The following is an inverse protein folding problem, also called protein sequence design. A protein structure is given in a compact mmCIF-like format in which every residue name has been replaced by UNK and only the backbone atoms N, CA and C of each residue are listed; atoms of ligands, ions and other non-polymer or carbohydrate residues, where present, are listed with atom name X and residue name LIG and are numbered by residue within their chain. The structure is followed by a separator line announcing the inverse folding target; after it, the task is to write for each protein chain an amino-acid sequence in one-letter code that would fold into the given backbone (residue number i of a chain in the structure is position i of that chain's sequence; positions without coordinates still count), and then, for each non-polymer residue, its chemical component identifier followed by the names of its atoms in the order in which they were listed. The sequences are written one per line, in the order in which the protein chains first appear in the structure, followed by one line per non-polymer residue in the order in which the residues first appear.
data_IF_208077255550
#
_entry.id   IF_208077255550
#
_cell.length_a   1.000
_cell.length_b   1.000
_cell.length_c   1.000
_cell.angle_alpha   90.00
_cell.angle_beta   90.00
_cell.angle_gamma   90.00
#
_symmetry.space_group_name_H-M   'P 1'
#
loop_
_entity.id
_entity.type
_entity.pdbx_description
1 polymer ?
#
# COMPACT_ATOMS: atom_id res chain seq x y z
N UNK A 1 23.81 25.46 22.96
CA UNK A 1 23.48 23.78 22.56
C UNK A 1 21.97 23.75 22.46
N UNK A 2 21.44 23.68 23.09
CA UNK A 2 20.05 23.31 23.29
C UNK A 2 19.20 24.44 22.21
N UNK A 3 19.44 26.35 22.06
CA UNK A 3 18.89 26.72 21.21
C UNK A 3 19.10 26.66 20.30
N UNK A 4 19.90 26.24 19.49
CA UNK A 4 20.75 25.88 18.04
C UNK A 4 19.74 24.59 17.67
N UNK A 5 19.86 23.68 18.20
CA UNK A 5 18.68 22.89 17.97
C UNK A 5 17.46 22.79 17.68
N UNK A 6 17.24 23.88 18.73
CA UNK A 6 15.29 24.27 18.68
C UNK A 6 15.24 24.99 17.24
N UNK A 7 16.19 25.45 16.77
CA UNK A 7 15.74 26.34 15.46
C UNK A 7 15.91 25.94 14.64
N UNK A 8 17.17 24.77 14.46
CA UNK A 8 17.04 24.17 13.42
C UNK A 8 15.77 23.06 12.84
N UNK A 9 15.54 22.34 14.28
CA UNK A 9 14.25 21.69 14.60
C UNK A 9 13.19 22.31 13.56
N UNK A 10 13.11 23.88 14.27
CA UNK A 10 11.83 24.98 13.66
C UNK A 10 11.92 24.97 12.20
N UNK A 11 13.24 25.63 11.58
CA UNK A 11 13.88 25.33 10.14
C UNK A 11 13.07 24.25 9.48
N UNK A 12 13.52 23.26 10.20
CA UNK A 12 13.22 21.79 9.11
C UNK A 12 11.38 21.94 8.84
N UNK A 13 11.27 21.48 10.13
CA UNK A 13 9.76 21.93 9.95
C UNK A 13 9.08 23.02 9.11
N UNK A 14 9.74 23.93 8.83
CA UNK A 14 9.23 25.37 7.98
C UNK A 14 9.22 24.65 6.48
N UNK A 15 10.20 24.48 6.04
CA UNK A 15 10.53 23.82 4.92
C UNK A 15 9.86 22.89 4.25
N UNK A 16 9.88 22.07 5.41
CA UNK A 16 8.81 20.42 5.25
C UNK A 16 7.35 20.67 5.23
N UNK A 17 7.29 21.82 5.35
CA UNK A 17 5.28 22.03 5.93
C UNK A 17 5.33 23.19 4.32
N UNK A 18 6.32 23.43 3.66
CA UNK A 18 6.22 24.37 2.69
C UNK A 18 6.22 23.53 1.57
N UNK A 19 7.58 22.99 1.32
CA UNK A 19 7.32 21.32 0.59
C UNK A 19 6.25 20.54 0.55
N UNK A 20 5.72 20.37 1.57
CA UNK A 20 4.22 19.53 1.42
C UNK A 20 2.94 20.81 0.80
N UNK A 21 2.94 21.62 0.73
CA UNK A 21 2.00 22.28 0.09
C UNK A 21 2.36 22.72 -1.33
N UNK A 22 3.38 22.26 -1.26
CA UNK A 22 3.79 22.66 -2.93
C UNK A 22 3.66 21.38 -3.23
N UNK A 23 3.45 20.01 -3.39
CA UNK A 23 3.70 18.61 -3.42
C UNK A 23 2.07 18.59 -3.55
N UNK A 24 1.09 19.26 -2.76
CA UNK A 24 -0.14 18.87 -2.64
C UNK A 24 -1.03 20.14 -3.94
N UNK A 25 -0.67 20.86 -3.83
CA UNK A 25 -0.81 22.11 -4.88
C UNK A 25 -0.62 21.23 -6.32
N UNK A 26 0.31 20.28 -6.45
CA UNK A 26 0.77 19.97 -7.80
C UNK A 26 -0.01 18.19 -7.87
N UNK A 27 -0.57 17.40 -7.28
CA UNK A 27 -1.70 17.06 -6.73
C UNK A 27 -2.77 17.65 -7.27
N UNK A 28 -3.11 18.79 -6.77
CA UNK A 28 -4.31 19.34 -7.19
C UNK A 28 -4.63 19.52 -8.41
N UNK A 29 -3.61 20.29 -9.06
CA UNK A 29 -3.16 20.35 -10.21
C UNK A 29 -3.34 19.28 -11.26
N UNK A 30 -2.72 18.32 -10.83
CA UNK A 30 -2.67 16.99 -11.89
C UNK A 30 -4.06 16.14 -11.79
N UNK A 31 -5.16 16.46 -10.65
CA UNK A 31 -6.33 15.83 -10.88
C UNK A 31 -7.70 17.13 -11.09
N UNK A 32 -7.08 17.79 -11.21
CA UNK A 32 -7.78 19.25 -11.69
C UNK A 32 -8.72 18.76 -13.37
N UNK A 33 -10.18 18.20 -13.30
CA UNK A 33 -10.43 18.27 -15.04
C UNK A 33 -10.70 16.78 -15.11
N UNK A 34 -10.40 16.01 -14.09
CA UNK A 34 -10.87 14.35 -14.09
C UNK A 34 -12.30 14.00 -13.10
N UNK A 35 -13.28 14.13 -13.54
CA UNK A 35 -14.43 13.65 -13.30
C UNK A 35 -14.33 12.53 -12.32
N UNK A 36 -15.36 12.38 -11.50
CA UNK A 36 -15.67 11.50 -11.08
C UNK A 36 -16.75 11.13 -11.38
N UNK A 37 -16.86 9.83 -12.02
CA UNK A 37 -18.17 9.12 -12.64
C UNK A 37 -19.05 8.64 -11.33
N UNK A 38 -20.52 9.16 -11.31
CA UNK A 38 -21.53 9.00 -10.37
C UNK A 38 -21.59 7.41 -10.30
N UNK A 39 -21.17 6.82 -8.41
CA UNK A 39 -21.06 5.72 -8.08
C UNK A 39 -22.30 4.96 -8.68
N UNK A 40 -22.44 4.27 -9.59
CA UNK A 40 -23.75 3.36 -10.12
C UNK A 40 -23.55 2.04 -9.03
N UNK A 41 -24.55 2.24 -8.37
CA UNK A 41 -24.10 0.94 -7.47
C UNK A 41 -24.52 -0.12 -8.54
N UNK A 42 -23.61 -1.12 -8.81
CA UNK A 42 -24.11 -2.37 -9.37
C UNK A 42 -24.77 -3.36 -8.49
N UNK A 43 -25.83 -3.57 -8.21
CA UNK A 43 -26.80 -4.80 -7.45
C UNK A 43 -26.50 -5.86 -7.59
N UNK A 44 -25.75 -6.16 -8.59
CA UNK A 44 -26.04 -7.53 -9.42
C UNK A 44 -24.53 -8.38 -9.73
N UNK A 45 -23.71 -7.77 -8.56
CA UNK A 45 -22.22 -8.48 -8.88
C UNK A 45 -21.51 -8.33 -7.38
N UNK A 46 -19.81 -9.14 -7.68
CA UNK A 46 -19.24 -8.66 -6.57
C UNK A 46 -18.81 -7.22 -6.08
N UNK A 47 -18.86 -6.96 -4.93
CA UNK A 47 -19.03 -5.75 -4.02
C UNK A 47 -17.82 -5.62 -3.11
N UNK A 48 -16.91 -4.54 -3.39
CA UNK A 48 -15.78 -4.39 -2.10
C UNK A 48 -15.30 -5.41 -2.09
N UNK A 49 -14.76 -6.34 -0.86
CA UNK A 49 -13.61 -7.21 -0.72
C UNK A 49 -13.69 -8.25 -1.82
N UNK A 50 -15.07 -8.42 -2.09
CA UNK A 50 -15.74 -9.27 -2.77
C UNK A 50 -15.09 -9.37 -4.57
N UNK A 51 -14.52 -8.30 -4.83
CA UNK A 51 -14.05 -8.35 -6.17
C UNK A 51 -12.23 -8.41 -6.20
N UNK A 52 -11.65 -8.87 -4.60
CA UNK A 52 -10.47 -8.83 -4.56
C UNK A 52 -10.07 -10.39 -4.76
N UNK A 53 -9.18 -10.43 -5.51
CA UNK A 53 -8.19 -11.79 -5.44
C UNK A 53 -7.16 -11.79 -4.69
N UNK A 54 -7.17 -11.63 -3.26
CA UNK A 54 -6.84 -11.99 -1.83
C UNK A 54 -5.50 -12.70 -1.67
N UNK A 55 -4.14 -11.85 -2.07
CA UNK A 55 -3.02 -13.16 -1.41
C UNK A 55 -2.19 -11.74 0.49
N UNK A 56 -1.98 -13.12 0.69
CA UNK A 56 -1.45 -12.41 1.96
C UNK A 56 -0.15 -13.07 1.85
N UNK A 57 1.60 -12.49 2.19
CA UNK A 57 2.60 -13.38 2.33
C UNK A 57 2.96 -13.02 3.73
N UNK A 58 3.19 -14.29 3.77
CA UNK A 58 4.20 -14.63 5.65
C UNK A 58 5.00 -15.94 4.72
N UNK A 59 5.77 -16.21 5.98
CA UNK A 59 6.98 -16.42 6.22
C UNK A 59 6.80 -18.07 6.93
N UNK A 60 7.24 -18.88 6.11
CA UNK A 60 6.97 -20.01 7.15
C UNK A 60 6.61 -20.49 8.52
N UNK A 61 7.64 -19.78 8.93
CA UNK A 61 8.16 -20.39 9.93
C UNK A 61 7.07 -19.34 11.47
N UNK A 62 6.55 -18.60 10.80
CA UNK A 62 5.60 -17.48 11.41
C UNK A 62 4.45 -17.66 11.52
N UNK A 63 4.06 -18.98 11.88
CA UNK A 63 2.46 -19.39 12.32
C UNK A 63 1.96 -18.56 13.12
N UNK A 64 2.71 -18.12 14.31
CA UNK A 64 1.71 -17.05 14.90
C UNK A 64 1.21 -15.68 14.02
N UNK A 65 2.02 -15.03 13.31
CA UNK A 65 1.74 -13.94 12.30
C UNK A 65 0.43 -14.72 11.10
N UNK A 66 0.58 -16.17 10.74
CA UNK A 66 -0.62 -17.25 10.02
C UNK A 66 -1.75 -17.09 10.74
N UNK A 67 -1.87 -17.07 11.83
CA UNK A 67 -3.09 -17.27 12.61
C UNK A 67 -3.95 -15.58 12.90
N UNK A 68 -2.54 -14.81 13.14
CA UNK A 68 -3.30 -12.94 12.91
C UNK A 68 -3.89 -13.03 11.28
N UNK A 69 -3.55 -13.31 10.80
CA UNK A 69 -3.83 -12.45 9.47
C UNK A 69 -5.38 -13.62 9.19
N UNK A 70 -5.33 -14.86 9.69
CA UNK A 70 -6.56 -15.75 9.48
C UNK A 70 -7.74 -15.28 10.02
N UNK A 71 -7.09 -14.89 11.40
CA UNK A 71 -8.32 -14.14 12.05
C UNK A 71 -8.74 -12.95 11.69
N UNK A 72 -7.77 -11.75 11.20
CA UNK A 72 -8.48 -10.77 10.34
C UNK A 72 -9.14 -10.75 9.63
N UNK A 73 -9.12 -12.04 8.42
CA UNK A 73 -10.04 -12.26 7.17
C UNK A 73 -11.42 -12.45 7.84
N UNK A 74 -11.37 -13.09 8.67
CA UNK A 74 -12.59 -13.92 9.73
C UNK A 74 -13.30 -13.09 9.96
N UNK A 75 -12.70 -12.12 10.74
CA UNK A 75 -13.38 -10.44 11.50
C UNK A 75 -13.88 -9.63 10.22
N UNK A 76 -13.56 -9.92 8.79
CA UNK A 76 -13.84 -9.24 7.98
C UNK A 76 -15.21 -10.05 7.22
N UNK A 77 -15.46 -11.11 7.29
CA UNK A 77 -16.26 -12.12 6.58
C UNK A 77 -15.85 -12.62 5.41
N UNK A 78 -14.13 -12.37 5.25
CA UNK A 78 -13.89 -13.29 3.76
C UNK A 78 -13.24 -14.69 3.73
N UNK A 79 -13.75 -15.02 2.88
CA UNK A 79 -13.85 -16.46 2.72
C UNK A 79 -12.87 -17.13 1.83
N UNK A 80 -12.71 -16.32 0.66
CA UNK A 80 -11.40 -16.74 -0.39
C UNK A 80 -10.35 -15.51 -0.58
N UNK A 81 -9.38 -16.29 -0.05
CA UNK A 81 -7.48 -15.86 0.07
C UNK A 81 -6.72 -16.83 -0.20
N UNK A 82 -5.23 -16.22 -0.66
CA UNK A 82 -4.49 -17.26 -0.86
C UNK A 82 -3.30 -17.10 0.24
N UNK A 83 -2.71 -17.89 0.74
CA UNK A 83 -1.41 -17.42 1.62
C UNK A 83 -0.23 -17.61 0.33
N UNK A 84 0.09 -16.87 0.44
CA UNK A 84 1.74 -16.92 -0.19
C UNK A 84 2.88 -17.06 0.55
N UNK A 85 4.07 -18.59 0.43
CA UNK A 85 4.88 -18.77 1.26
C UNK A 85 5.66 -17.67 0.91
N UNK A 86 6.44 -16.64 1.54
CA UNK A 86 7.35 -15.62 1.81
C UNK A 86 8.46 -16.45 1.36
N UNK A 87 9.55 -15.83 0.60
CA UNK A 87 10.55 -16.59 -0.13
C UNK A 87 11.74 -15.76 1.05
N UNK A 88 11.87 -16.71 1.89
CA UNK A 88 13.24 -16.16 2.80
C UNK A 88 14.46 -16.03 2.29
N UNK A 89 15.68 -14.59 2.59
CA UNK A 89 16.48 -14.55 1.93
C UNK A 89 17.19 -13.96 3.60
N UNK A 90 18.44 -13.98 3.27
CA UNK A 90 19.22 -13.18 4.31
C UNK A 90 19.73 -11.78 4.57
N UNK A 91 19.00 -11.36 3.30
CA UNK A 91 18.26 -9.74 2.64
C UNK A 91 17.63 -10.04 3.23
N UNK A 92 16.27 -9.67 4.35
CA UNK A 92 14.78 -9.23 4.56
C UNK A 92 14.20 -8.84 3.12
N UNK A 93 14.82 -7.55 3.06
CA UNK A 93 14.37 -6.58 2.30
C UNK A 93 13.82 -7.42 0.64
N UNK A 94 15.33 -8.08 0.38
CA UNK A 94 15.34 -8.36 -1.09
C UNK A 94 14.47 -10.09 -1.18
N UNK A 95 14.18 -10.67 0.31
CA UNK A 95 13.15 -11.93 0.55
C UNK A 95 11.92 -11.37 0.46
N UNK A 96 11.77 -10.14 0.84
CA UNK A 96 10.45 -9.38 0.85
C UNK A 96 9.86 -9.03 -0.76
N UNK A 97 10.65 -8.12 -1.19
CA UNK A 97 10.89 -8.55 -2.82
C UNK A 97 10.49 -9.19 -4.07
N UNK A 98 11.13 -10.18 -3.82
CA UNK A 98 10.80 -11.15 -4.90
C UNK A 98 9.62 -12.10 -4.21
N UNK A 99 9.37 -12.21 -2.72
CA UNK A 99 7.44 -12.17 -2.52
C UNK A 99 6.41 -11.76 -3.27
N UNK A 100 6.94 -10.41 -3.17
CA UNK A 100 5.71 -9.36 -3.87
C UNK A 100 5.69 -9.67 -5.57
N UNK A 101 6.99 -9.77 -5.61
CA UNK A 101 7.24 -10.54 -7.48
C UNK A 101 6.84 -11.84 -8.10
N UNK A 102 7.11 -12.50 -7.13
CA UNK A 102 6.06 -14.14 -7.41
C UNK A 102 4.67 -14.03 -6.79
N UNK A 103 3.94 -12.69 -6.11
CA UNK A 103 2.53 -12.85 -6.09
C UNK A 103 1.96 -12.25 -7.55
N UNK A 104 2.54 -11.30 -7.89
CA UNK A 104 1.77 -10.68 -8.30
C UNK A 104 2.28 -11.03 -10.20
N UNK A 105 3.32 -11.68 -10.11
CA UNK A 105 3.40 -12.34 -11.38
C UNK A 105 2.06 -13.79 -11.74
N UNK A 106 1.87 -14.31 -10.54
CA UNK A 106 0.88 -15.75 -10.54
C UNK A 106 -0.55 -14.72 -10.79
N UNK A 107 -0.72 -13.35 -10.23
CA UNK A 107 -2.05 -13.21 -10.12
C UNK A 107 -2.72 -12.98 -11.18
N UNK A 108 -3.98 -13.51 -11.38
CA UNK A 108 -4.58 -13.96 -12.35
C UNK A 108 -5.30 -11.99 -12.77
N UNK A 109 -5.32 -11.76 -13.93
CA UNK A 109 -5.28 -10.59 -14.03
C UNK A 109 -6.71 -10.89 -15.04
N UNK A 110 -7.96 -10.70 -14.74
CA UNK A 110 -8.96 -10.00 -15.60
C UNK A 110 -9.39 -8.63 -14.94
N UNK A 111 -9.67 -8.07 -16.31
CA UNK A 111 -9.60 -6.28 -16.39
C UNK A 111 -10.65 -6.07 -15.20
N UNK A 112 -11.72 -6.83 -14.54
CA UNK A 112 -12.40 -6.49 -13.76
C UNK A 112 -12.36 -6.79 -12.27
N UNK A 113 -11.62 -7.34 -11.95
CA UNK A 113 -10.64 -7.74 -10.78
C UNK A 113 -9.42 -7.31 -10.41
N UNK A 114 -9.63 -6.99 -8.72
CA UNK A 114 -8.90 -5.97 -7.52
C UNK A 114 -8.13 -6.88 -7.91
N UNK A 115 -6.68 -6.92 -7.51
CA UNK A 115 -5.75 -7.73 -6.84
C UNK A 115 -5.23 -6.97 -5.24
N UNK A 116 -5.47 -7.63 -4.40
CA UNK A 116 -5.05 -7.51 -2.63
C UNK A 116 -4.02 -7.98 -2.23
N UNK A 117 -2.97 -7.33 -2.00
CA UNK A 117 -1.48 -8.28 -1.46
C UNK A 117 -1.67 -7.45 0.14
N UNK A 118 -1.12 -8.17 1.13
CA UNK A 118 -0.79 -8.07 2.17
C UNK A 118 0.24 -8.90 2.86
N UNK A 119 0.68 -8.28 3.70
CA UNK A 119 1.65 -8.62 4.28
C UNK A 119 1.63 -9.62 5.67
N UNK A 120 1.79 -10.19 6.17
CA UNK A 120 1.49 -10.80 7.45
C UNK A 120 1.18 -10.05 8.85
N UNK A 121 1.78 -9.06 8.79
CA UNK A 121 1.66 -7.93 10.00
C UNK A 121 0.44 -7.15 9.49
N UNK A 122 -0.21 -7.30 8.37
CA UNK A 122 -1.39 -6.06 8.02
C UNK A 122 -2.28 -6.68 9.64
N UNK A 123 -2.98 -5.50 10.26
CA UNK A 123 -3.98 -5.41 10.81
C UNK A 123 -5.20 -4.53 10.04
N UNK A 124 -6.50 -4.73 10.19
CA UNK A 124 -7.66 -4.11 9.80
C UNK A 124 -8.20 -3.34 10.77
N UNK A 125 -8.19 -2.21 10.77
CA UNK A 125 -8.43 -1.26 11.97
C UNK A 125 -10.37 -0.21 11.98
N UNK A 126 -10.91 -0.84 10.54
CA UNK A 126 -12.01 -0.42 10.32
C UNK A 126 -12.83 -1.63 9.98
N UNK A 127 -14.21 -1.25 9.76
CA UNK A 127 -15.29 -2.12 10.02
C UNK A 127 -15.14 -3.16 8.32
N UNK A 128 -15.97 -4.25 7.97
CA UNK A 128 -15.93 -4.19 6.52
C UNK A 128 -16.66 -3.41 5.70
N UNK A 129 -17.70 -2.20 6.50
CA UNK A 129 -18.49 -1.56 5.35
C UNK A 129 -18.01 -0.55 4.71
N UNK A 130 -17.09 0.17 5.41
CA UNK A 130 -15.98 1.39 5.08
C UNK A 130 -14.79 0.50 4.37
N UNK A 131 -14.18 -0.69 4.20
CA UNK A 131 -13.40 -1.01 3.65
C UNK A 131 -14.05 -1.25 2.00
N UNK A 132 -14.89 -1.90 2.12
CA UNK A 132 -16.16 -2.09 0.56
C UNK A 132 -16.36 -1.08 0.36
N UNK A 133 -17.03 0.16 0.98
CA UNK A 133 -17.12 1.50 0.70
C UNK A 133 -16.22 2.35 -0.24
N UNK A 134 -14.49 2.04 0.62
CA UNK A 134 -13.76 2.71 -0.46
C UNK A 134 -12.58 1.97 -1.31
N UNK A 135 -13.16 1.00 -1.36
CA UNK A 135 -12.72 -0.44 -2.76
C UNK A 135 -13.93 -0.57 -3.86
N UNK A 136 -15.03 0.22 -3.56
CA UNK A 136 -16.09 0.83 -4.47
C UNK A 136 -15.56 1.97 -5.14
N UNK A 137 -15.47 2.82 -4.26
CA UNK A 137 -15.14 4.34 -5.21
C UNK A 137 -13.41 4.31 -5.52
N UNK A 138 -13.00 3.20 -5.33
CA UNK A 138 -11.92 3.10 -6.42
C UNK A 138 -11.84 2.27 -7.28
N UNK A 139 -12.88 1.50 -7.02
CA UNK A 139 -12.82 0.47 -8.82
C UNK A 139 -13.69 1.32 -9.49
N UNK A 140 -14.48 2.21 -9.05
CA UNK A 140 -15.26 2.66 -10.34
C UNK A 140 -14.27 4.54 -10.64
N UNK A 141 -13.60 4.51 -10.07
CA UNK A 141 -12.76 5.73 -10.42
C UNK A 141 -11.76 5.46 -11.49
N UNK A 142 -11.99 5.42 -12.58
CA UNK A 142 -11.17 5.02 -13.73
C UNK A 142 -9.44 5.71 -13.75
N UNK A 143 -9.51 6.78 -12.84
CA UNK A 143 -7.86 7.35 -12.96
C UNK A 143 -7.36 6.57 -11.93
N UNK A 144 -7.67 6.46 -10.87
CA UNK A 144 -7.25 5.53 -9.82
C UNK A 144 -6.74 3.91 -10.10
N UNK A 145 -5.33 3.76 -9.79
CA UNK A 145 -4.54 2.01 -9.90
C UNK A 145 -4.18 1.85 -8.95
N UNK A 146 -4.16 2.35 -7.63
CA UNK A 146 -3.24 1.78 -6.84
C UNK A 146 -4.11 2.20 -5.81
N UNK A 147 -4.70 1.53 -4.34
CA UNK A 147 -5.54 1.44 -3.13
C UNK A 147 -4.56 1.56 -2.15
N UNK A 148 -4.13 1.87 -1.25
CA UNK A 148 -3.08 1.72 -0.02
C UNK A 148 -4.52 1.99 1.13
N UNK A 149 -4.34 0.66 1.94
CA UNK A 149 -5.58 0.56 3.00
C UNK A 149 -4.91 0.92 4.47
N UNK A 150 -3.04 0.83 4.46
CA UNK A 150 -2.36 1.10 5.44
C UNK A 150 -0.86 1.90 4.93
N UNK A 151 -0.90 2.55 5.40
CA UNK A 151 0.14 3.68 4.51
C UNK A 151 0.93 4.75 4.97
N UNK A 152 1.99 5.09 5.00
CA UNK A 152 3.00 6.24 5.26
C UNK A 152 2.97 7.63 4.38
N UNK A 153 2.72 9.16 4.01
CA UNK A 153 2.27 9.66 3.54
C UNK A 153 2.76 10.54 3.61
N UNK A 154 3.57 11.66 2.48
CA UNK A 154 4.08 12.78 3.16
C UNK A 154 3.69 14.02 2.39
N UNK A 155 2.47 13.53 1.46
CA UNK A 155 1.56 14.45 1.23
C UNK A 155 0.43 14.11 0.52
N UNK A 156 -1.05 14.74 0.70
CA UNK A 156 -2.26 14.34 0.37
C UNK A 156 -2.91 15.01 -0.54
N UNK A 157 -3.65 14.63 -1.03
CA UNK A 157 -4.81 15.64 -1.72
C UNK A 157 -6.42 14.83 -1.55
N UNK A 158 -7.38 15.78 -0.71
CA UNK A 158 -8.32 15.08 -0.60
C UNK A 158 -9.47 15.02 -2.23
N UNK A 159 -10.36 14.12 -2.74
CA UNK A 159 -10.32 13.36 -3.80
C UNK A 159 -11.88 13.16 -3.66
N UNK A 160 -12.88 12.54 -3.07
CA UNK A 160 -13.91 12.54 -2.66
C UNK A 160 -14.29 12.24 -0.69
N UNK A 161 -15.34 11.79 -0.44
CA UNK A 161 -15.77 11.12 1.02
C UNK A 161 -14.32 10.30 1.26
N UNK A 162 -14.33 9.16 1.04
CA UNK A 162 -13.34 8.20 1.39
C UNK A 162 -12.22 8.04 0.90
N UNK A 163 -11.55 8.58 0.02
CA UNK A 163 -10.18 8.76 -1.06
C UNK A 163 -9.57 9.82 -0.84
N UNK A 164 -8.39 9.76 -1.13
CA UNK A 164 -7.20 10.90 -1.16
C UNK A 164 -6.09 10.33 -2.29
N UNK A 165 -5.74 11.36 -3.31
CA UNK A 165 -4.24 10.46 -3.83
C UNK A 165 -2.90 11.49 -2.89
N UNK A 166 -1.80 10.84 -3.41
CA UNK A 166 -0.97 11.14 -2.72
C UNK A 166 -0.01 11.03 -4.26
N UNK A 167 1.66 11.54 -3.82
CA UNK A 167 2.22 11.33 -4.56
C UNK A 167 3.44 10.75 -4.12
N UNK A 168 3.56 10.54 -2.58
CA UNK A 168 4.96 9.80 -1.68
C UNK A 168 4.19 9.71 -1.03
N UNK A 169 3.83 8.36 -1.10
CA UNK A 169 3.67 7.56 0.13
C UNK A 169 4.69 6.07 0.28
N UNK A 170 4.63 5.25 1.47
CA UNK A 170 5.19 4.63 1.53
C UNK A 170 4.58 3.12 2.01
N UNK A 171 4.95 1.93 2.20
CA UNK A 171 4.43 0.80 3.13
C UNK A 171 3.20 -0.08 1.96
N UNK A 172 4.06 -0.98 1.70
CA UNK A 172 3.08 -1.92 0.77
C UNK A 172 2.48 -3.38 1.72
N UNK A 173 2.00 -2.90 3.30
CA UNK A 173 1.92 -4.24 3.70
C UNK A 173 0.03 -4.08 3.62
N UNK A 174 -0.40 -3.00 3.00
CA UNK A 174 -1.83 -3.24 2.27
C UNK A 174 -2.54 -2.92 1.16
N UNK A 175 -2.37 -3.14 0.17
CA UNK A 175 -1.73 -2.45 -1.02
C UNK A 175 -3.07 -3.06 -2.09
N UNK A 176 -4.36 -2.66 -2.92
CA UNK A 176 -5.41 -2.95 -3.91
C UNK A 176 -4.56 -2.67 -4.98
N UNK A 177 -4.81 -3.27 -5.85
CA UNK A 177 -4.40 -3.38 -7.99
C UNK A 177 -5.24 -3.30 -8.84
N UNK A 178 -5.32 -2.22 -9.29
CA UNK A 178 -6.10 -2.54 -10.54
C UNK A 178 -5.34 -3.30 -11.86
N UNK A 179 -5.86 -4.00 -12.74
CA UNK A 179 -5.27 -4.56 -13.58
C UNK A 179 -4.15 -3.73 -14.12
N UNK A 180 -4.83 -2.47 -14.60
CA UNK A 180 -4.09 -1.34 -15.43
C UNK A 180 -2.85 -1.09 -14.33
N UNK A 181 -2.48 -1.48 -13.21
CA UNK A 181 -1.42 -1.25 -12.42
C UNK A 181 -0.45 -2.05 -12.37
N UNK A 182 -0.86 -3.05 -12.25
CA UNK A 182 0.12 -4.64 -12.34
C UNK A 182 1.60 -4.80 -13.17
N UNK A 183 1.76 -4.22 -14.36
CA UNK A 183 2.81 -4.23 -14.88
C UNK A 183 3.50 -3.23 -14.48
N UNK A 184 3.33 -2.36 -14.20
CA UNK A 184 4.18 -1.18 -13.53
C UNK A 184 4.43 -1.61 -12.51
N UNK A 185 3.89 -1.86 -11.56
CA UNK A 185 4.18 -2.66 -10.37
C UNK A 185 4.68 -3.55 -10.24
N UNK A 186 4.63 -4.76 -11.05
CA UNK A 186 5.66 -5.83 -11.46
C UNK A 186 7.01 -5.20 -11.67
N UNK A 187 6.92 -4.57 -12.23
CA UNK A 187 8.14 -3.98 -12.98
C UNK A 187 9.00 -3.07 -12.14
N UNK A 188 8.46 -2.24 -11.31
CA UNK A 188 8.99 -1.70 -9.99
C UNK A 188 9.65 -2.50 -8.98
N UNK A 189 8.21 -3.70 -8.54
CA UNK A 189 9.04 -4.70 -7.68
C UNK A 189 10.46 -5.33 -8.03
N UNK A 190 10.59 -5.73 -9.58
CA UNK A 190 11.68 -6.52 -10.04
C UNK A 190 12.56 -5.49 -10.35
N UNK A 191 12.79 -4.87 -10.28
CA UNK A 191 14.15 -3.74 -10.51
C UNK A 191 14.25 -3.11 -8.80
N UNK A 192 13.39 -3.59 -7.69
CA UNK A 192 13.87 -3.69 -6.26
C UNK A 192 14.65 -5.21 -6.38
N UNK A 193 14.27 -6.38 -6.65
CA UNK A 193 15.08 -7.34 -6.61
C UNK A 193 16.41 -7.27 -7.63
N UNK A 194 16.32 -6.90 -8.58
CA UNK A 194 17.88 -6.37 -9.37
C UNK A 194 18.94 -5.84 -8.45
N UNK A 195 18.60 -4.44 -7.95
CA UNK A 195 19.49 -3.79 -7.14
C UNK A 195 19.74 -4.22 -5.74
N UNK A 196 18.66 -4.96 -5.60
CA UNK A 196 19.12 -5.92 -3.73
C UNK A 196 20.21 -6.72 -4.16
N UNK A 197 19.63 -7.49 -5.29
CA UNK A 197 20.63 -8.96 -5.23
C UNK A 197 22.10 -8.97 -5.79
N UNK A 198 22.18 -7.48 -6.61
CA UNK A 198 23.61 -6.81 -6.45
C UNK A 198 23.98 -6.07 -5.23
N UNK A 199 23.63 -6.35 -4.37
CA UNK A 199 24.18 -5.30 -2.45
C UNK A 199 23.63 -3.98 -2.46
N UNK A 200 22.60 -3.51 -3.62
CA UNK A 200 22.00 -1.97 -3.33
C UNK A 200 21.61 -2.13 -2.04
N UNK A 201 21.62 -0.43 -1.41
CA UNK A 201 21.14 -0.66 0.24
C UNK A 201 19.64 -0.31 -0.11
N UNK A 202 19.47 -0.96 0.98
CA UNK A 202 18.11 -1.24 1.38
C UNK A 202 17.26 0.18 1.11
N UNK A 203 17.72 1.09 2.18
CA UNK A 203 17.39 2.63 1.86
C UNK A 203 17.20 3.03 0.42
N UNK A 204 17.30 2.61 -0.59
CA UNK A 204 17.33 3.15 -1.85
C UNK A 204 16.68 2.51 -3.00
N UNK A 205 16.33 1.04 -2.25
CA UNK A 205 15.96 0.07 -3.45
C UNK A 205 14.80 -1.04 -2.79
N UNK A 206 14.28 -0.90 -1.26
CA UNK A 206 13.14 -1.51 -1.02
C UNK A 206 12.29 -0.99 -1.26
N UNK A 207 11.40 -2.06 -1.94
CA UNK A 207 10.09 -2.20 -2.73
C UNK A 207 8.78 -0.92 -2.24
N UNK A 208 8.97 -0.23 -1.70
CA UNK A 208 7.80 1.23 -0.77
C UNK A 208 8.64 2.04 -1.37
N UNK A 209 10.11 1.86 -1.46
CA UNK A 209 10.82 3.33 -1.86
C UNK A 209 10.92 2.99 -3.41
N UNK A 210 11.38 2.23 -4.27
CA UNK A 210 11.47 2.20 -5.66
C UNK A 210 10.18 2.55 -6.42
N UNK A 211 8.63 2.17 -5.67
CA UNK A 211 7.37 2.47 -6.05
C UNK A 211 7.14 3.78 -5.63
N UNK A 212 7.98 4.63 -5.78
CA UNK A 212 7.25 6.10 -5.70
C UNK A 212 7.59 7.00 -6.57
N UNK A 213 8.26 6.52 -7.71
CA UNK A 213 8.59 6.56 -8.93
C UNK A 213 7.16 6.47 -9.90
N UNK A 214 6.51 4.90 -9.35
CA UNK A 214 5.38 5.51 -10.19
C UNK A 214 4.35 6.46 -10.11
N UNK A 215 4.11 7.04 -8.72
CA UNK A 215 3.28 7.71 -8.18
C UNK A 215 3.47 9.26 -8.65
N UNK A 216 4.75 9.66 -9.84
CA UNK A 216 4.91 10.50 -10.26
C UNK A 216 3.74 10.60 -11.49
N UNK A 217 3.41 9.34 -11.84
CA UNK A 217 2.86 9.34 -13.34
C UNK A 217 1.40 8.37 -12.94
N UNK A 218 1.40 7.54 -12.33
CA UNK A 218 -0.24 6.98 -11.68
C UNK A 218 -0.87 7.72 -10.94
N UNK A 219 -1.83 7.39 -10.32
CA UNK A 219 -2.78 8.03 -9.03
C UNK A 219 -3.02 6.80 -7.94
N UNK A 220 -1.99 7.27 -7.11
CA UNK A 220 -2.26 6.16 -5.87
C UNK A 220 -3.32 6.84 -5.14
N UNK A 221 -4.50 6.01 -4.60
CA UNK A 221 -5.28 6.48 -3.69
C UNK A 221 -4.60 5.82 -1.98
N UNK A 222 -5.25 6.69 -1.26
CA UNK A 222 -5.15 6.26 0.13
C UNK A 222 -6.32 6.62 0.73
N UNK A 223 -7.10 5.88 1.56
CA UNK A 223 -7.97 5.87 2.52
C UNK A 223 -8.30 7.48 3.34
N UNK A 224 -9.71 7.75 3.71
CA UNK A 224 -9.43 9.06 4.45
C UNK A 224 -9.74 8.53 5.61
N UNK A 225 -8.26 8.16 6.53
CA UNK A 225 -7.90 7.78 7.74
C UNK A 225 -7.38 6.27 7.41
N UNK A 226 -6.90 5.64 8.21
CA UNK A 226 -6.25 4.29 7.91
C UNK A 226 -7.31 3.53 8.72
N UNK A 227 -7.59 2.45 7.26
CA UNK A 227 -8.49 0.83 7.49
C UNK A 227 -7.39 -0.08 7.68
N UNK A 228 -6.46 -0.28 7.15
CA UNK A 228 -5.45 -1.14 7.88
C UNK A 228 -4.54 -0.19 8.93
N UNK A 229 -3.41 -0.62 9.67
CA UNK A 229 -2.17 -0.80 9.80
C UNK A 229 -0.75 -1.72 9.91
N UNK A 230 0.30 -1.52 10.28
CA UNK A 230 0.91 -2.87 10.08
C UNK A 230 0.93 -2.67 11.51
N UNK A 231 1.03 -4.05 12.22
CA UNK A 231 0.82 -4.46 13.67
C UNK A 231 2.34 -4.19 14.41
N UNK A 232 2.72 -3.96 15.41
CA UNK A 232 3.32 -3.68 16.22
C UNK A 232 4.09 -5.31 16.31
N UNK A 233 5.05 -5.68 16.00
CA UNK A 233 6.05 -7.02 16.20
C UNK A 233 7.61 -6.93 16.20
N UNK A 234 7.83 -8.29 15.85
CA UNK A 234 9.04 -8.27 16.02
C UNK A 234 8.84 -8.46 14.01
N UNK A 235 9.99 -7.49 13.53
CA UNK A 235 10.06 -7.89 12.25
C UNK A 235 11.66 -8.39 11.73
N UNK A 236 11.43 -9.66 11.16
CA UNK A 236 12.30 -10.27 10.40
C UNK A 236 13.33 -9.33 9.36
N UNK A 237 13.06 -8.60 9.24
CA UNK A 237 13.87 -7.51 7.90
C UNK A 237 14.74 -6.59 9.01
N UNK A 238 14.28 -6.74 10.14
CA UNK A 238 14.75 -5.29 10.66
C UNK A 238 15.11 -5.94 11.66
N UNK A 239 15.33 -7.51 12.43
CA UNK A 239 15.72 -7.96 13.56
C UNK A 239 15.32 -7.16 14.91
N UNK A 240 14.13 -6.63 14.60
CA UNK A 240 14.08 -6.19 16.20
C UNK A 240 12.60 -5.86 16.05
N UNK A 241 12.05 -5.51 17.50
CA UNK A 241 10.45 -4.87 17.53
C UNK A 241 10.29 -3.93 17.34
N UNK A 242 9.33 -3.65 16.08
CA UNK A 242 8.96 -2.46 15.10
C UNK A 242 7.27 -1.98 15.93
N UNK A 243 7.68 -0.82 15.74
CA UNK A 243 6.22 0.16 15.92
C UNK A 243 6.19 1.14 15.17
N UNK A 244 5.70 1.16 13.73
CA UNK A 244 5.70 1.94 12.76
C UNK A 244 4.80 3.75 12.94
N UNK A 245 3.89 2.87 13.90
CA UNK A 245 3.18 4.36 14.47
C UNK A 245 1.96 4.40 13.29
N UNK A 246 1.72 3.56 12.67
CA UNK A 246 0.38 3.61 11.67
C UNK A 246 -0.54 3.07 11.76
#
# INVERSE_FOLDING_TARGET
MRFLLSWEKKYRNLRDGFRRRAQNKLLEQRWAGKSQLPLVANTHGPSGLERCDIHYINLNHRADRRAEMQSEFKALGVTRFARFEAIADANGALGCAKSHEAVLSSASISQDQLVMICEDDCQFIADRAAIDAAIEEFYYNPHLTVLCLAYNAENEFSISQNLMITSDTQTMSCCILKASAIVEVFESVRFSVDNLSRGGARFDYAIDRVWKRLQQRMFFALTKGHLARQRPSFSDIENSHQDYGL
#
